data_IF_998367488892
#
_entry.id   IF_998367488892
#
_cell.length_a   1.000
_cell.length_b   1.000
_cell.length_c   1.000
_cell.angle_alpha   90.00
_cell.angle_beta   90.00
_cell.angle_gamma   90.00
#
_symmetry.space_group_name_H-M   'P 1'
#
loop_
_entity.id
_entity.type
_entity.pdbx_description
1 polymer ?
#
# COMPACT_ATOMS: atom_id res chain seq x y z
N UNK A 1 15.08 -5.66 -14.68
CA UNK A 1 15.95 -7.23 -14.47
C UNK A 1 14.66 -8.24 -13.95
N UNK A 2 14.75 -9.79 -13.64
CA UNK A 2 13.38 -10.27 -13.19
C UNK A 2 14.40 -11.51 -12.51
N UNK A 3 13.41 -11.66 -11.26
CA UNK A 3 13.74 -13.28 -10.93
C UNK A 3 12.58 -13.79 -10.47
N UNK A 4 12.63 -14.97 -10.22
CA UNK A 4 11.56 -15.75 -9.19
C UNK A 4 11.84 -15.13 -7.96
N UNK A 5 10.39 -15.29 -7.15
CA UNK A 5 10.50 -14.79 -5.87
C UNK A 5 11.35 -15.82 -5.04
N UNK A 6 11.22 -17.34 -4.96
CA UNK A 6 12.08 -18.27 -4.59
C UNK A 6 13.81 -18.02 -4.50
N UNK A 7 13.66 -17.05 -5.57
CA UNK A 7 15.68 -16.73 -5.71
C UNK A 7 15.94 -15.07 -4.88
N UNK A 8 14.59 -14.30 -4.28
CA UNK A 8 14.93 -13.29 -3.27
C UNK A 8 16.60 -13.02 -2.32
N UNK A 9 16.74 -14.00 -2.02
CA UNK A 9 18.00 -14.51 -1.66
C UNK A 9 19.48 -14.09 -2.39
N UNK A 10 19.22 -14.64 -3.26
CA UNK A 10 20.28 -14.13 -4.42
C UNK A 10 20.46 -12.98 -4.60
N UNK A 11 19.90 -11.96 -4.45
CA UNK A 11 19.91 -10.72 -4.83
C UNK A 11 20.64 -9.83 -3.26
N UNK A 12 21.19 -10.66 -2.09
CA UNK A 12 22.44 -10.25 -1.45
C UNK A 12 23.66 -10.85 -2.42
N UNK A 13 24.84 -9.48 -2.13
CA UNK A 13 24.86 -8.36 -0.77
C UNK A 13 24.16 -6.72 -1.42
N UNK A 14 23.69 -7.29 -2.66
CA UNK A 14 23.07 -5.90 -3.24
C UNK A 14 22.19 -5.17 -2.52
N UNK A 15 22.02 -3.97 -2.50
CA UNK A 15 21.26 -3.15 -1.11
C UNK A 15 20.47 -1.94 -2.65
N UNK A 16 19.02 -2.27 -2.05
CA UNK A 16 18.13 -1.41 -2.74
C UNK A 16 17.80 0.03 -2.04
N UNK A 17 17.71 1.03 -2.92
CA UNK A 17 17.26 2.48 -2.16
C UNK A 17 15.80 2.55 -1.85
N UNK A 18 14.70 1.66 -2.55
CA UNK A 18 13.59 1.19 -2.86
C UNK A 18 12.89 0.43 -2.79
N UNK A 19 12.15 -0.55 -2.00
CA UNK A 19 11.73 -1.65 -2.14
C UNK A 19 9.90 -1.06 -1.73
N UNK A 20 9.36 -1.69 -3.01
CA UNK A 20 7.75 -2.09 -3.29
C UNK A 20 7.45 -3.60 -2.93
N UNK A 21 6.16 -3.98 -2.45
CA UNK A 21 5.60 -5.06 -1.71
C UNK A 21 4.61 -5.13 -1.94
N UNK A 22 3.79 -6.03 -2.78
CA UNK A 22 2.61 -6.25 -3.12
C UNK A 22 1.74 -7.64 -2.68
N UNK A 23 1.42 -7.73 -0.75
CA UNK A 23 2.22 -9.49 -0.31
C UNK A 23 0.73 -10.52 -0.99
N UNK A 24 1.04 -11.33 -1.58
CA UNK A 24 -0.18 -12.31 -1.95
C UNK A 24 -0.96 -12.91 -0.49
N UNK A 25 -1.55 -12.58 0.04
CA UNK A 25 -2.28 -12.61 1.15
C UNK A 25 -3.10 -13.75 0.80
N UNK A 26 -2.92 -14.97 1.39
CA UNK A 26 -3.95 -16.16 1.51
C UNK A 26 -4.14 -16.79 2.67
N UNK A 27 -4.66 -18.26 2.68
CA UNK A 27 -4.78 -19.13 3.94
C UNK A 27 -2.68 -20.24 3.70
N UNK A 28 -1.62 -19.57 2.86
CA UNK A 28 -0.96 -19.97 2.75
C UNK A 28 0.44 -19.23 2.84
N UNK A 29 0.19 -17.78 2.70
CA UNK A 29 0.87 -16.73 2.58
C UNK A 29 -0.05 -15.65 3.90
N UNK A 30 0.74 -15.18 4.95
CA UNK A 30 0.02 -14.82 6.25
C UNK A 30 1.35 -13.34 6.68
N UNK A 31 0.75 -12.88 7.27
CA UNK A 31 1.45 -11.45 7.74
C UNK A 31 2.73 -11.96 8.45
N UNK A 32 2.97 -13.54 9.36
CA UNK A 32 3.85 -13.95 9.88
C UNK A 32 5.29 -14.25 8.79
N UNK A 33 4.96 -14.66 7.72
CA UNK A 33 5.38 -15.28 6.63
C UNK A 33 6.02 -14.17 5.43
N UNK A 34 5.47 -13.08 5.71
CA UNK A 34 5.43 -11.16 5.17
C UNK A 34 6.95 -10.95 5.85
N UNK A 35 6.54 -10.81 7.69
CA UNK A 35 7.62 -10.69 8.53
C UNK A 35 8.86 -11.27 8.79
N UNK A 36 9.09 -12.41 7.84
CA UNK A 36 10.04 -13.20 8.01
C UNK A 36 11.19 -12.93 6.88
N UNK A 37 10.76 -12.25 5.79
CA UNK A 37 10.84 -11.71 4.57
C UNK A 37 12.74 -11.16 5.09
N UNK A 38 13.80 -10.96 3.90
CA UNK A 38 15.28 -10.82 4.32
C UNK A 38 15.34 -8.98 3.99
N UNK A 39 14.16 -8.31 4.19
CA UNK A 39 13.77 -6.97 3.56
C UNK A 39 15.34 -6.04 3.96
N UNK A 40 15.16 -6.80 5.77
CA UNK A 40 16.44 -5.78 6.25
C UNK A 40 17.76 -5.72 5.33
N UNK A 41 18.48 -6.72 5.43
CA UNK A 41 19.10 -7.51 4.68
C UNK A 41 19.56 -6.67 3.33
N UNK A 42 18.41 -6.36 2.28
CA UNK A 42 18.20 -5.76 1.40
C UNK A 42 17.98 -4.21 1.18
N UNK A 43 17.70 -3.66 2.08
CA UNK A 43 17.60 -2.28 1.81
C UNK A 43 18.99 -1.59 2.18
N UNK A 44 19.20 -0.74 1.70
CA UNK A 44 20.13 0.55 1.49
C UNK A 44 20.10 0.99 3.38
N UNK A 45 20.83 1.94 3.33
CA UNK A 45 20.70 3.42 4.49
C UNK A 45 21.69 4.62 3.92
N UNK A 46 20.45 5.54 3.87
CA UNK A 46 18.97 5.45 4.11
C UNK A 46 18.45 4.60 2.64
N UNK A 47 17.32 4.11 3.35
CA UNK A 47 16.38 3.67 2.24
C UNK A 47 14.55 4.11 2.38
N UNK A 48 13.55 3.63 1.98
CA UNK A 48 12.01 3.60 1.61
C UNK A 48 11.53 2.29 1.21
N UNK A 49 10.66 1.91 2.27
CA UNK A 49 9.67 0.61 1.60
C UNK A 49 8.36 0.98 1.49
N UNK A 50 7.84 0.63 0.51
CA UNK A 50 6.27 1.20 -0.23
C UNK A 50 5.68 -0.45 0.06
N UNK A 51 4.45 -0.66 1.18
CA UNK A 51 3.95 -2.18 1.18
C UNK A 51 2.44 -1.95 1.03
N UNK A 52 1.69 -2.65 0.17
CA UNK A 52 0.44 -2.40 0.60
C UNK A 52 -0.07 -3.44 1.25
N UNK A 53 -0.93 -3.13 2.02
CA UNK A 53 -1.76 -3.51 3.33
C UNK A 53 -3.38 -3.79 3.31
N UNK A 54 -3.97 -3.78 1.96
CA UNK A 54 -5.13 -3.94 1.37
C UNK A 54 -5.71 -2.94 1.76
N UNK A 55 -7.04 -3.00 1.76
CA UNK A 55 -8.11 -1.88 2.34
C UNK A 55 -7.89 -1.28 3.84
N UNK A 56 -7.01 -1.71 4.50
CA UNK A 56 -7.08 -1.30 6.21
C UNK A 56 -7.85 -1.91 6.74
N UNK A 57 -8.94 -2.62 6.31
CA UNK A 57 -9.69 -3.73 7.48
C UNK A 57 -8.74 -4.58 7.81
N UNK A 58 -9.25 -6.13 8.74
CA UNK A 58 -8.73 -6.55 9.00
C UNK A 58 -7.34 -7.26 9.68
N UNK A 59 -7.16 -5.85 10.50
CA UNK A 59 -5.94 -5.48 11.16
C UNK A 59 -4.41 -5.34 10.21
N UNK A 60 -4.72 -5.34 8.31
CA UNK A 60 -3.45 -4.83 7.87
C UNK A 60 -3.22 -3.78 8.16
N UNK A 61 -3.90 -2.54 8.48
CA UNK A 61 -2.72 -1.15 8.75
C UNK A 61 -2.00 -1.47 10.64
N UNK A 62 -2.45 -1.93 10.84
CA UNK A 62 -1.91 -2.35 12.23
C UNK A 62 -0.54 -3.38 12.41
N UNK A 63 -1.06 -4.63 11.72
CA UNK A 63 0.68 -5.65 11.56
C UNK A 63 1.23 -4.74 10.14
N UNK A 64 0.55 -4.24 9.30
CA UNK A 64 1.63 -3.47 8.56
C UNK A 64 2.80 -2.30 9.10
N UNK A 65 2.16 -2.22 10.16
CA UNK A 65 3.27 -0.98 11.02
C UNK A 65 3.94 -1.92 11.83
N UNK A 66 3.64 -2.78 12.40
CA UNK A 66 4.63 -4.25 13.03
C UNK A 66 5.56 -4.36 12.34
N UNK A 67 5.33 -4.98 11.14
CA UNK A 67 6.11 -5.83 10.30
C UNK A 67 7.13 -4.48 9.70
N UNK A 68 7.00 -3.02 9.60
CA UNK A 68 7.51 -2.22 8.95
C UNK A 68 8.59 -1.83 10.41
N UNK A 69 8.22 -1.51 11.65
CA UNK A 69 8.72 -1.39 12.73
C UNK A 69 10.16 -2.62 13.21
N UNK A 70 9.35 -3.90 13.14
CA UNK A 70 10.64 -5.35 13.04
C UNK A 70 11.33 -5.17 11.75
N UNK A 71 11.36 -4.62 10.88
CA UNK A 71 12.29 -4.48 9.94
C UNK A 71 13.78 -3.52 9.88
N UNK A 72 13.12 -2.48 10.51
CA UNK A 72 13.88 -1.08 11.14
C UNK A 72 13.43 0.54 10.29
N UNK A 73 12.11 -0.24 9.84
CA UNK A 73 11.15 1.23 9.17
C UNK A 73 10.54 1.83 9.91
N UNK A 74 10.59 3.42 9.92
CA UNK A 74 9.38 4.29 10.66
C UNK A 74 8.55 4.57 9.67
N UNK A 75 7.13 4.22 10.00
CA UNK A 75 6.12 4.34 9.06
C UNK A 75 6.38 6.34 8.90
N UNK A 76 6.25 6.92 8.10
CA UNK A 76 6.12 8.33 7.75
C UNK A 76 4.85 9.02 6.68
N UNK A 77 4.58 7.93 5.73
CA UNK A 77 3.39 8.65 4.79
C UNK A 77 2.37 7.23 4.87
N UNK A 78 1.25 7.16 4.08
CA UNK A 78 0.16 6.59 4.11
C UNK A 78 -0.64 6.89 2.59
N UNK A 79 -0.06 5.88 1.59
CA UNK A 79 -0.91 6.28 -0.03
C UNK A 79 -1.86 5.73 0.13
N UNK A 80 -2.64 6.30 -0.65
CA UNK A 80 -4.95 5.72 -0.73
C UNK A 80 -4.46 5.92 -2.20
N UNK A 81 -4.64 4.26 -2.08
CA UNK A 81 -5.48 4.17 -3.93
C UNK A 81 -6.81 4.45 -3.10
N UNK A 82 -7.91 5.05 -3.89
CA UNK A 82 -9.37 4.97 -4.08
C UNK A 82 -9.56 4.48 -5.48
N UNK A 83 -10.38 3.21 -5.20
CA UNK A 83 -11.33 2.87 -6.34
C UNK A 83 -12.27 3.24 -6.50
N UNK A 84 -12.88 4.73 -8.37
CA UNK A 84 -13.78 4.55 -8.64
C UNK A 84 -14.69 3.35 -8.79
N UNK A 85 -15.97 4.08 -9.25
CA UNK A 85 -16.96 3.05 -9.72
C UNK A 85 -17.78 3.62 -11.02
N UNK A 86 -17.26 4.63 -11.75
CA UNK A 86 -17.83 5.43 -12.56
C UNK A 86 -18.19 4.48 -13.85
N UNK A 87 -18.06 3.52 -14.24
CA UNK A 87 -18.69 2.73 -15.11
C UNK A 87 -19.38 1.58 -14.72
N UNK A 88 -19.25 1.13 -13.75
CA UNK A 88 -20.05 -0.03 -13.09
C UNK A 88 -21.42 1.02 -12.78
N UNK A 89 -21.61 1.99 -11.96
CA UNK A 89 -22.50 3.03 -11.38
C UNK A 89 -22.87 2.39 -10.07
N UNK A 90 -22.63 1.42 -9.33
CA UNK A 90 -23.58 0.46 -8.93
C UNK A 90 -23.02 1.60 -7.17
N UNK A 91 -24.16 1.68 -6.25
CA UNK A 91 -23.63 2.44 -5.03
C UNK A 91 -23.73 1.35 -3.96
N UNK A 92 -23.12 1.60 -2.98
CA UNK A 92 -22.70 0.92 -1.68
C UNK A 92 -23.50 -0.29 -1.21
N UNK A 93 -22.99 -1.46 -1.19
CA UNK A 93 -23.72 -2.32 -0.52
C UNK A 93 -23.78 -3.75 -1.14
N UNK A 94 -23.48 -3.79 -2.82
CA UNK A 94 -23.33 -5.28 -3.83
C UNK A 94 -21.87 -5.77 -2.96
N UNK A 95 -21.43 -5.33 -2.14
CA UNK A 95 -19.96 -6.06 -1.69
C UNK A 95 -20.33 -7.02 -0.50
N UNK A 96 -19.53 -8.14 -1.23
CA UNK A 96 -19.92 -8.85 0.02
C UNK A 96 -19.71 -8.66 1.20
N UNK A 97 -20.33 -9.39 2.10
CA UNK A 97 -20.40 -8.55 3.39
C UNK A 97 -18.83 -8.68 4.57
N UNK A 98 -18.58 -8.11 5.27
CA UNK A 98 -17.30 -8.01 5.35
C UNK A 98 -17.02 -7.73 7.30
N UNK A 99 -16.24 -7.45 7.91
CA UNK A 99 -15.84 -7.31 9.18
C UNK A 99 -15.66 -5.36 9.19
N UNK A 100 -16.43 -4.91 8.32
CA UNK A 100 -16.19 -3.39 8.86
C UNK A 100 -17.75 -3.20 8.44
N UNK A 101 -18.02 -1.53 8.99
CA UNK A 101 -18.94 -1.00 8.91
C UNK A 101 -19.50 -0.34 7.99
N UNK A 102 -18.20 -0.15 7.16
CA UNK A 102 -18.40 0.81 5.74
C UNK A 102 -18.13 -0.17 4.48
N UNK A 103 -18.51 0.14 3.40
CA UNK A 103 -17.71 -0.28 2.22
C UNK A 103 -16.05 -0.22 1.84
N UNK A 104 -15.64 -1.12 1.15
CA UNK A 104 -14.11 -1.03 1.40
C UNK A 104 -13.36 -0.65 -0.33
N UNK A 105 -13.97 0.86 -0.41
CA UNK A 105 -13.65 1.31 -1.49
C UNK A 105 -12.29 1.86 -2.41
N UNK A 106 -11.38 1.06 -0.76
CA UNK A 106 -10.01 2.11 -1.03
C UNK A 106 -8.97 0.75 -0.96
N UNK A 107 -7.81 1.33 -1.08
CA UNK A 107 -6.39 0.13 -0.59
C UNK A 107 -5.39 1.30 -0.08
N UNK A 108 -4.25 0.73 0.81
CA UNK A 108 -3.40 1.79 1.48
C UNK A 108 -2.25 1.27 1.21
N UNK A 109 -1.12 1.87 1.18
CA UNK A 109 0.39 1.62 0.36
C UNK A 109 1.10 2.68 1.94
N UNK A 110 1.45 1.78 2.94
CA UNK A 110 2.22 2.56 3.72
C UNK A 110 3.47 2.62 3.65
N UNK A 111 3.89 4.13 3.40
CA UNK A 111 5.18 4.08 3.06
C UNK A 111 6.42 4.43 4.34
N UNK A 112 7.01 3.50 4.53
CA UNK A 112 8.23 3.36 5.74
C UNK A 112 9.42 3.81 5.08
N UNK A 113 10.36 4.76 6.18
CA UNK A 113 11.64 5.31 6.29
C UNK A 113 12.80 4.42 7.35
N UNK A 114 13.65 4.15 6.38
CA UNK A 114 14.78 3.71 7.00
C UNK A 114 16.34 4.30 7.26
N UNK A 115 16.85 4.38 8.39
CA UNK A 115 18.30 5.50 7.86
C UNK A 115 17.64 7.32 8.69
N UNK A 116 18.14 8.31 8.00
CA UNK A 116 18.12 9.63 8.22
C UNK A 116 18.35 10.26 6.88
N UNK A 117 16.97 10.93 6.75
CA UNK A 117 16.64 11.65 5.46
C UNK A 117 16.02 12.90 5.79
N UNK A 118 16.98 13.88 5.52
CA UNK A 118 16.11 15.22 5.72
C UNK A 118 15.92 15.98 4.60
N UNK A 119 14.48 16.20 4.29
CA UNK A 119 14.21 17.46 3.15
C UNK A 119 14.77 18.84 2.76
N UNK A 120 15.63 19.29 3.83
CA UNK A 120 16.45 20.22 3.48
C UNK A 120 17.89 19.83 3.19
N UNK A 121 18.34 18.79 3.16
CA UNK A 121 20.04 18.92 3.01
C UNK A 121 20.12 17.81 2.12
N UNK A 122 18.83 16.54 1.98
CA UNK A 122 18.72 15.45 1.04
C UNK A 122 18.03 15.42 0.15
N UNK A 123 18.01 16.62 -0.75
CA UNK A 123 17.44 16.69 -2.17
C UNK A 123 18.01 16.01 -3.40
N UNK A 124 19.50 15.94 -3.19
CA UNK A 124 19.88 14.72 -3.84
C UNK A 124 19.39 13.58 -4.18
N UNK A 125 18.58 12.76 -3.00
CA UNK A 125 18.53 11.54 -2.78
C UNK A 125 16.81 11.48 -2.60
N UNK A 126 15.97 12.47 -2.28
CA UNK A 126 14.70 12.63 -2.44
C UNK A 126 13.59 14.26 -2.54
N UNK A 127 12.91 14.02 -3.90
CA UNK A 127 11.76 15.04 -3.66
C UNK A 127 10.82 15.16 -3.37
N UNK A 128 10.61 15.43 -2.05
CA UNK A 128 9.07 15.24 -1.49
C UNK A 128 7.77 16.70 -1.86
N UNK A 129 6.81 16.33 -1.67
CA UNK A 129 5.67 17.12 -1.77
C UNK A 129 5.82 17.26 -3.64
N UNK A 130 5.98 16.55 -4.72
CA UNK A 130 6.14 16.73 -5.76
C UNK A 130 4.75 16.40 -6.12
N UNK A 131 4.50 15.07 -5.65
CA UNK A 131 3.22 13.84 -5.62
C UNK A 131 2.25 13.89 -4.24
N UNK A 132 1.10 13.60 -4.51
CA UNK A 132 0.13 13.76 -3.39
C UNK A 132 0.23 11.90 -2.96
N UNK A 133 -0.55 11.85 -1.70
CA UNK A 133 -0.77 10.44 -1.43
C UNK A 133 -2.13 9.99 -0.88
N UNK A 134 -2.91 10.61 -2.65
CA UNK A 134 -4.13 9.68 -3.37
C UNK A 134 -4.10 9.65 -4.71
N UNK A 135 -4.30 8.03 -4.81
CA UNK A 135 -4.39 7.98 -6.34
C UNK A 135 -5.78 7.25 -6.53
N UNK A 136 -6.39 7.65 -7.83
CA UNK A 136 -7.69 7.78 -8.29
C UNK A 136 -7.76 6.78 -9.28
N UNK A 137 -8.33 5.49 -9.31
CA UNK A 137 -7.85 4.93 -10.21
C UNK A 137 -9.03 3.83 -10.30
N UNK A 138 -9.74 3.57 -10.94
CA UNK A 138 -11.14 2.76 -11.02
C UNK A 138 -10.77 1.05 -10.94
N UNK A 139 -9.50 0.44 -11.61
CA UNK A 139 -8.52 -0.68 -11.51
C UNK A 139 -8.21 -1.07 -12.60
N UNK A 140 -7.89 -2.19 -13.44
CA UNK A 140 -7.50 -2.71 -14.52
C UNK A 140 -8.84 -3.89 -14.66
N UNK A 141 -9.39 -3.97 -15.45
CA UNK A 141 -10.84 -4.67 -15.90
C UNK A 141 -10.56 -6.27 -16.22
N UNK A 142 -9.45 -6.47 -16.28
CA UNK A 142 -9.02 -7.81 -16.52
C UNK A 142 -7.97 -8.45 -15.62
N UNK A 143 -7.63 -7.72 -14.67
CA UNK A 143 -6.60 -8.00 -13.32
C UNK A 143 -6.86 -7.55 -12.49
N UNK A 144 -8.50 -7.52 -11.64
CA UNK A 144 -9.03 -6.62 -10.34
C UNK A 144 -7.81 -6.51 -9.14
N UNK A 145 -6.81 -7.33 -9.16
CA UNK A 145 -6.11 -7.44 -8.07
C UNK A 145 -4.88 -6.45 -8.54
N UNK A 146 -4.17 -6.08 -9.60
CA UNK A 146 -3.28 -5.00 -10.11
C UNK A 146 -3.45 -3.98 -9.10
N UNK A 147 -2.13 -3.03 -9.02
CA UNK A 147 -1.75 -2.44 -8.30
C UNK A 147 -1.76 -0.69 -9.40
N UNK A 148 -2.25 0.65 -9.04
CA UNK A 148 -2.58 1.63 -10.25
C UNK A 148 -1.22 1.62 -10.83
N UNK A 149 -0.76 1.80 -12.19
CA UNK A 149 1.06 2.16 -12.35
C UNK A 149 1.22 3.33 -12.20
N UNK A 150 0.42 4.45 -12.02
CA UNK A 150 0.71 5.41 -10.97
C UNK A 150 1.60 5.52 -10.03
N UNK A 151 1.71 4.25 -9.05
CA UNK A 151 2.37 3.57 -7.93
C UNK A 151 4.00 3.99 -8.09
N UNK A 152 4.52 3.22 -9.42
CA UNK A 152 5.89 3.39 -9.85
C UNK A 152 6.26 5.33 -10.18
N UNK A 153 5.64 5.73 -11.17
CA UNK A 153 5.62 7.07 -11.00
C UNK A 153 6.24 7.96 -9.87
N UNK A 154 5.00 8.07 -9.27
CA UNK A 154 4.84 8.52 -7.54
C UNK A 154 6.45 7.81 -7.29
N UNK A 155 6.87 6.84 -6.44
CA UNK A 155 8.19 6.62 -6.20
C UNK A 155 9.09 6.89 -6.80
N UNK A 156 8.99 6.94 -8.70
CA UNK A 156 10.49 7.10 -8.92
C UNK A 156 10.45 8.64 -8.49
N UNK A 157 9.37 9.57 -8.81
CA UNK A 157 9.21 11.58 -8.26
C UNK A 157 9.87 11.08 -6.88
N UNK A 158 9.43 10.36 -6.03
CA UNK A 158 9.94 11.02 -4.62
C UNK A 158 11.60 10.62 -4.59
N UNK A 159 12.28 9.18 -4.91
CA UNK A 159 12.92 9.05 -4.62
C UNK A 159 13.92 8.97 -5.77
N UNK A 160 15.03 9.62 -5.32
CA UNK A 160 16.00 9.56 -6.82
C UNK A 160 16.89 8.35 -7.10
N UNK A 161 17.15 7.39 -5.64
CA UNK A 161 18.21 6.01 -5.90
C UNK A 161 17.23 5.34 -7.09
N UNK A 162 18.38 5.25 -7.79
CA UNK A 162 18.06 4.31 -8.91
C UNK A 162 18.27 2.50 -8.53
N UNK A 163 18.22 1.81 -7.44
CA UNK A 163 18.17 0.43 -6.97
C UNK A 163 16.74 0.37 -6.29
N UNK A 164 15.90 -0.07 -7.34
CA UNK A 164 14.59 -0.37 -6.90
C UNK A 164 14.11 -1.31 -6.78
N UNK A 165 13.35 -2.27 -5.99
CA UNK A 165 12.73 -3.62 -5.81
C UNK A 165 11.60 -3.55 -5.66
N UNK A 166 10.96 -4.58 -6.69
CA UNK A 166 9.71 -4.93 -6.66
C UNK A 166 9.75 -6.09 -6.33
N UNK A 167 8.89 -6.62 -4.59
CA UNK A 167 8.79 -8.15 -4.32
C UNK A 167 7.34 -8.10 -4.37
N UNK A 168 6.77 -9.95 -4.60
CA UNK A 168 5.71 -10.18 -5.64
C UNK A 168 5.34 -9.45 -6.61
N UNK A 169 5.82 -8.93 -7.31
CA UNK A 169 5.25 -8.24 -8.97
C UNK A 169 4.78 -9.63 -9.76
N UNK A 170 3.97 -8.99 -10.63
CA UNK A 170 3.42 -9.76 -11.67
C UNK A 170 3.87 -9.99 -13.19
N UNK A 171 4.44 -11.04 -13.78
CA UNK A 171 5.01 -11.08 -15.02
C UNK A 171 4.23 -9.81 -16.24
N UNK A 172 3.48 -10.27 -16.26
CA UNK A 172 1.95 -9.23 -17.21
C UNK A 172 2.11 -8.11 -16.96
N UNK A 173 2.64 -7.31 -15.81
CA UNK A 173 1.84 -5.96 -15.23
C UNK A 173 3.36 -5.02 -14.69
N UNK A 174 3.92 -5.77 -13.50
CA UNK A 174 4.56 -4.99 -12.93
C UNK A 174 6.41 -4.93 -13.13
N UNK A 175 6.54 -5.58 -14.76
CA UNK A 175 7.91 -5.27 -14.85
C UNK A 175 7.96 -4.36 -15.83
N UNK A 176 9.26 -3.73 -14.98
CA UNK A 176 9.55 -1.73 -15.49
C UNK A 176 10.86 -1.69 -15.63
N UNK A 177 11.40 -0.95 -16.36
CA UNK A 177 12.66 -0.06 -16.62
C UNK A 177 13.02 0.51 -15.49
N UNK A 178 14.42 0.43 -14.95
CA UNK A 178 15.16 0.80 -13.84
C UNK A 178 14.51 -0.21 -12.53
N UNK A 179 13.96 -1.43 -13.27
CA UNK A 179 13.48 -2.26 -11.46
C UNK A 179 14.14 -3.55 -11.44
N UNK A 180 14.31 -3.85 -10.34
CA UNK A 180 14.41 -5.11 -10.26
C UNK A 180 12.93 -5.98 -10.00
N UNK A 181 12.32 -6.96 -10.15
CA UNK A 181 11.03 -7.33 -10.03
C UNK A 181 11.36 -9.08 -9.57
N UNK A 182 11.23 -9.13 -8.46
CA UNK A 182 10.89 -10.76 -7.70
C UNK A 182 9.62 -11.34 -7.76
N UNK A 183 9.13 -11.69 -9.09
CA UNK A 183 8.31 -12.21 -9.71
C UNK A 183 7.35 -13.44 -8.49
N UNK A 184 5.96 -12.95 -8.70
CA UNK A 184 5.34 -14.35 -7.63
C UNK A 184 4.63 -15.15 -8.58
N UNK A 185 4.88 -16.45 -8.22
CA UNK A 185 4.62 -17.86 -8.99
C UNK A 185 5.84 -18.57 -9.56
N UNK A 186 4.94 -19.74 -10.31
CA UNK A 186 6.54 -20.40 -10.59
C UNK A 186 6.81 -20.18 -12.10
N UNK A 187 5.96 -19.83 -13.03
CA UNK A 187 5.80 -19.62 -14.37
C UNK A 187 6.80 -18.42 -14.87
N UNK A 188 8.27 -18.33 -14.65
CA UNK A 188 9.44 -17.38 -14.94
C UNK A 188 9.81 -17.20 -15.75
N UNK A 189 10.07 -16.84 -17.00
CA UNK A 189 11.10 -16.84 -18.29
C UNK A 189 12.00 -16.95 -17.86
N UNK A 190 13.29 -17.79 -18.45
CA UNK A 190 14.79 -18.06 -18.15
C UNK A 190 15.66 -17.30 -19.15
N UNK A 191 15.06 -16.35 -20.16
CA UNK A 191 15.21 -15.56 -21.13
C UNK A 191 15.07 -14.52 -21.42
N UNK A 192 15.64 -13.68 -22.02
CA UNK A 192 14.84 -12.08 -22.31
C UNK A 192 14.03 -12.23 -23.06
N UNK A 193 12.93 -11.24 -22.96
CA UNK A 193 11.84 -11.01 -24.22
C UNK A 193 11.80 -9.15 -23.90
N UNK A 194 10.92 -8.84 -24.89
CA UNK A 194 10.48 -7.44 -24.82
C UNK A 194 9.67 -7.37 -23.66
N UNK A 195 9.27 -6.19 -23.23
CA UNK A 195 8.19 -5.97 -22.68
C UNK A 195 7.28 -4.28 -23.36
N UNK A 196 6.18 -4.67 -23.71
CA UNK A 196 5.54 -3.37 -24.64
C UNK A 196 5.54 -1.89 -23.58
N UNK A 197 4.81 -0.71 -24.29
CA UNK A 197 4.53 0.45 -23.89
C UNK A 197 6.13 1.26 -23.34
N UNK A 198 5.36 2.74 -22.91
CA UNK A 198 6.76 3.51 -22.93
C UNK A 198 7.61 3.34 -21.88
N UNK A 199 7.59 2.17 -20.86
CA UNK A 199 8.17 2.58 -19.79
C UNK A 199 8.84 0.71 -19.57
N UNK A 200 8.39 0.06 -20.92
CA UNK A 200 8.82 -1.71 -21.17
C UNK A 200 10.27 -1.08 -21.82
N UNK A 201 10.82 -2.40 -22.22
CA UNK A 201 11.56 -2.78 -23.01
C UNK A 201 12.52 -3.94 -23.21
N UNK A 202 13.66 -4.36 -23.03
CA UNK A 202 14.17 -5.92 -22.82
C UNK A 202 13.74 -6.20 -21.63
N UNK A 203 12.98 -7.22 -20.82
CA UNK A 203 13.04 -7.47 -19.44
C UNK A 203 14.29 -8.85 -19.81
N UNK A 204 14.95 -9.16 -18.81
CA UNK A 204 16.02 -10.48 -18.83
C UNK A 204 15.96 -10.60 -16.89
N UNK A 205 16.66 -12.10 -16.71
CA UNK A 205 16.72 -12.67 -15.93
C UNK A 205 17.47 -11.65 -15.18
N UNK A 206 17.71 -11.87 -13.80
CA UNK A 206 18.63 -10.85 -13.18
C UNK A 206 20.29 -11.61 -12.74
N UNK A 207 20.97 -11.21 -13.10
CA UNK A 207 22.20 -11.61 -13.35
C UNK A 207 23.27 -10.45 -12.36
N UNK A 208 23.50 -10.57 -10.99
CA UNK A 208 23.99 -9.18 -10.13
C UNK A 208 25.02 -8.57 -10.90
N UNK A 209 26.22 -9.23 -11.22
CA UNK A 209 27.26 -8.72 -11.82
C UNK A 209 27.03 -7.89 -13.14
N UNK A 210 25.74 -7.90 -14.43
CA UNK A 210 25.46 -7.65 -14.84
C UNK A 210 24.36 -6.32 -14.48
N UNK A 211 23.87 -6.55 -13.68
CA UNK A 211 23.22 -5.32 -12.78
C UNK A 211 23.85 -4.37 -12.17
N UNK A 212 25.24 -4.69 -11.56
CA UNK A 212 26.04 -3.66 -10.75
C UNK A 212 27.42 -2.92 -11.56
N UNK A 213 27.48 -3.92 -12.60
CA UNK A 213 28.31 -2.95 -14.35
C UNK A 213 26.93 -1.99 -14.56
N UNK A 214 25.88 -2.17 -14.85
CA UNK A 214 25.32 -1.44 -15.40
C UNK A 214 24.99 -0.26 -14.50
N UNK A 215 24.80 -0.25 -13.08
CA UNK A 215 24.46 0.71 -12.46
C UNK A 215 25.56 1.94 -12.21
N UNK A 216 26.90 0.94 -12.17
CA UNK A 216 28.41 1.72 -12.05
C UNK A 216 28.29 2.62 -13.37
N UNK A 217 27.59 1.88 -14.25
CA UNK A 217 27.91 2.60 -15.42
C UNK A 217 26.95 4.06 -15.35
N UNK A 218 25.55 3.93 -15.17
CA UNK A 218 24.80 5.12 -15.27
C UNK A 218 25.13 5.66 -14.25
N UNK A 219 25.84 5.24 -12.81
CA UNK A 219 26.59 6.46 -11.78
C UNK A 219 27.30 7.41 -12.04
N UNK A 220 28.27 6.82 -13.13
CA UNK A 220 29.93 7.44 -13.50
C UNK A 220 31.06 7.12 -12.42
N UNK A 221 30.16 6.25 -11.48
CA UNK A 221 30.86 5.57 -10.15
C UNK A 221 30.91 6.90 -8.88
N UNK A 222 29.98 7.77 -9.55
CA UNK A 222 29.33 8.39 -8.19
C UNK A 222 28.21 8.00 -7.66
N UNK A 223 27.15 8.61 -6.92
CA UNK A 223 25.97 7.75 -6.06
C UNK A 223 24.84 7.50 -7.08
N UNK A 224 24.27 5.81 -7.31
CA UNK A 224 23.47 5.62 -7.34
C UNK A 224 21.93 6.37 -7.44
N UNK A 225 22.27 7.36 -8.12
CA UNK A 225 20.89 8.39 -7.88
C UNK A 225 20.16 9.09 -9.45
N UNK A 226 19.38 9.57 -9.19
CA UNK A 226 19.13 9.76 -11.02
C UNK A 226 19.26 11.33 -11.09
N UNK A 227 20.20 12.02 -12.01
CA UNK A 227 20.96 13.30 -11.94
C UNK A 227 19.68 14.28 -11.79
N UNK A 228 20.02 15.42 -11.23
CA UNK A 228 19.12 16.76 -11.00
C UNK A 228 19.23 17.54 -11.96
N UNK A 229 18.89 18.06 -12.72
CA UNK A 229 18.60 19.03 -13.48
C UNK A 229 18.42 20.38 -12.51
N UNK A 230 19.09 21.67 -13.43
CA UNK A 230 18.47 23.17 -12.32
C UNK A 230 17.81 23.55 -12.66
N UNK A 231 16.92 22.74 -13.73
CA UNK A 231 15.32 23.36 -14.26
C UNK A 231 14.75 22.03 -12.91
N UNK A 232 15.08 21.57 -13.11
CA UNK A 232 14.05 20.54 -12.01
C UNK A 232 14.41 21.01 -10.28
N UNK A 233 15.52 21.15 -10.36
CA UNK A 233 15.75 22.02 -8.88
C UNK A 233 14.55 23.35 -8.69
N UNK A 234 15.05 24.14 -9.57
CA UNK A 234 14.10 25.27 -9.37
C UNK A 234 12.83 25.26 -9.20
N UNK A 235 11.88 23.92 -9.71
CA UNK A 235 10.83 23.95 -10.10
C UNK A 235 10.14 23.23 -9.05
N UNK A 236 10.69 22.23 -8.50
CA UNK A 236 10.28 21.58 -7.49
C UNK A 236 10.22 22.04 -6.54
N UNK A 237 9.07 21.71 -5.00
CA UNK A 237 9.00 22.01 -4.03
C UNK A 237 10.36 22.23 -2.91
N UNK A 238 10.42 23.45 -2.47
CA UNK A 238 11.63 23.70 -1.80
C UNK A 238 10.76 24.68 -0.24
N UNK A 239 11.44 23.75 0.89
CA UNK A 239 11.03 25.03 2.23
C UNK A 239 11.20 26.64 1.88
N UNK A 240 10.66 27.51 2.77
CA UNK A 240 10.89 28.68 2.94
C UNK A 240 12.31 28.69 3.63
N UNK A 241 13.24 29.60 3.05
CA UNK A 241 14.58 30.11 3.48
C UNK A 241 14.03 30.97 4.79
N UNK A 242 14.36 30.22 5.33
CA UNK A 242 14.20 31.90 7.11
C UNK A 242 15.52 32.25 7.05
N UNK A 243 15.30 33.42 5.90
CA UNK A 243 16.19 34.50 6.45
C UNK A 243 15.97 35.35 8.13
N UNK A 244 17.25 34.50 9.22
CA UNK A 244 17.99 35.15 9.50
C UNK A 244 18.24 36.39 9.55
N UNK A 245 16.82 37.57 9.70
CA UNK A 245 17.43 39.29 10.17
C UNK A 245 18.16 38.90 10.50
N UNK A 246 19.38 39.83 9.35
CA UNK A 246 20.15 40.07 9.92
C UNK A 246 20.32 41.74 10.57
N UNK A 247 20.33 41.56 12.14
CA UNK A 247 20.07 42.88 13.29
C UNK A 247 21.29 43.51 13.07
N UNK A 248 21.38 44.23 11.95
CA UNK A 248 22.77 45.20 11.71
C UNK A 248 22.01 46.38 11.86
N UNK A 249 21.57 46.62 13.20
CA UNK A 249 21.38 48.19 14.67
C UNK A 249 22.48 48.78 14.46
N UNK A 250 23.29 49.44 13.59
CA UNK A 250 24.38 50.20 13.93
C UNK A 250 23.35 51.75 13.81
N UNK A 251 22.93 52.41 14.53
CA UNK A 251 22.02 53.56 14.94
C UNK A 251 22.17 53.88 16.14
N UNK A 252 22.98 54.37 16.32
CA UNK A 252 22.96 55.35 17.80
C UNK A 252 21.83 56.10 18.45
N UNK A 253 22.05 56.83 19.71
CA UNK A 253 21.75 58.09 20.37
C UNK A 253 20.17 58.42 20.04
N UNK A 254 19.05 58.08 21.06
CA UNK A 254 17.92 59.07 21.10
C UNK A 254 17.12 58.52 22.33
N UNK A 255 16.64 59.06 23.45
CA UNK A 255 16.02 59.24 25.05
C UNK A 255 15.17 59.68 24.97
N UNK A 256 13.98 58.65 24.75
CA UNK A 256 12.84 59.32 24.77
C UNK A 256 11.43 58.26 24.71
N UNK A 257 10.29 57.81 25.32
CA UNK A 257 10.19 58.45 26.72
C UNK A 257 8.29 57.54 26.41
N UNK A 258 7.95 56.67 26.89
CA UNK A 258 6.78 55.93 27.23
C UNK A 258 5.94 55.85 25.84
N UNK A 259 4.80 55.23 25.86
CA UNK A 259 4.56 54.32 26.84
C UNK A 259 3.64 52.55 26.47
N UNK A 260 3.78 51.54 27.22
CA UNK A 260 3.36 50.50 26.47
C UNK A 260 2.23 49.98 26.89
N UNK A 261 0.98 49.94 26.37
CA UNK A 261 -0.43 49.10 27.16
C UNK A 261 -0.46 47.96 27.25
N UNK A 262 -0.29 47.63 28.23
CA UNK A 262 -0.48 45.87 28.67
C UNK A 262 -1.79 45.54 28.59
N UNK A 263 -1.76 44.43 27.67
CA UNK A 263 -3.30 43.62 28.35
C UNK A 263 -2.89 42.62 28.54
N UNK A 264 -3.69 41.91 29.69
CA UNK A 264 -3.31 41.04 30.97
C UNK A 264 -4.06 39.92 30.17
N UNK A 265 -3.37 38.43 30.35
CA UNK A 265 -4.23 37.12 30.57
C UNK A 265 -3.73 36.53 31.91
N UNK A 266 -4.12 35.65 32.79
CA UNK A 266 -3.62 35.16 33.75
C UNK A 266 -2.86 33.80 33.87
N UNK A 267 -2.05 33.61 34.42
CA UNK A 267 -1.10 32.27 34.85
C UNK A 267 -1.29 31.62 35.58
N UNK A 268 -2.00 31.37 36.48
CA UNK A 268 -2.24 30.26 37.50
C UNK A 268 0.01 29.67 38.08
N UNK A 269 -0.30 30.15 39.00
CA UNK A 269 1.02 30.06 39.74
C UNK A 269 0.75 29.20 41.21
N UNK A 270 0.85 28.31 41.37
CA UNK A 270 0.64 27.50 42.98
C UNK A 270 2.53 28.03 43.95
N UNK A 271 2.25 28.90 44.56
CA UNK A 271 3.54 29.06 45.65
C UNK A 271 3.83 27.73 46.15
N UNK A 272 5.45 28.35 46.56
CA UNK A 272 5.87 26.98 47.61
C UNK A 272 7.08 27.51 47.77
N UNK A 273 8.07 28.48 48.24
CA UNK A 273 8.90 28.48 48.23
C UNK A 273 10.06 28.26 49.75
N UNK A 274 10.99 27.92 49.40
CA UNK A 274 11.83 28.07 50.40
C UNK A 274 13.71 28.13 49.36
N UNK A 275 14.60 29.17 49.95
CA UNK A 275 15.65 28.91 49.48
C UNK A 275 16.88 29.08 50.28
N UNK A 276 18.17 28.91 50.09
CA UNK A 276 19.30 28.93 50.57
C UNK A 276 20.50 29.18 49.34
N UNK A 277 21.87 30.12 49.87
CA UNK A 277 22.47 30.61 49.09
C UNK A 277 23.95 29.37 48.96
N UNK A 278 24.72 29.99 48.29
CA UNK A 278 25.83 29.70 47.72
C UNK A 278 26.22 28.97 46.04
N UNK A 279 27.09 29.64 45.28
CA UNK A 279 28.41 30.04 45.20
C UNK A 279 29.22 28.44 45.11
N UNK A 280 29.72 28.46 44.49
CA UNK A 280 30.53 29.34 43.03
C UNK A 280 31.76 28.57 42.67
N UNK A 281 31.93 28.61 41.49
CA UNK A 281 33.46 28.22 40.99
C UNK A 281 33.23 26.12 40.41
N UNK A 282 33.72 25.21 40.00
CA UNK A 282 35.08 25.65 38.92
C UNK A 282 35.97 24.99 38.65
N UNK A 283 36.11 24.05 37.35
CA UNK A 283 37.22 23.30 37.41
C UNK A 283 36.74 21.40 37.99
N UNK A 284 37.06 20.27 37.50
CA UNK A 284 37.82 20.01 36.22
C UNK A 284 39.27 19.36 36.16
N UNK A 285 38.70 17.90 36.41
CA UNK A 285 39.60 16.90 36.30
C UNK A 285 39.23 15.52 36.18
N UNK A 286 39.80 14.15 35.32
CA UNK A 286 40.12 13.37 35.15
C UNK A 286 40.75 12.29 36.19
N UNK A 287 40.05 11.04 36.54
CA UNK A 287 40.76 9.62 36.76
C UNK A 287 40.14 8.47 36.61
N UNK A 288 41.02 7.42 36.01
CA UNK A 288 40.89 5.98 35.91
C UNK A 288 39.88 4.68 36.87
N UNK A 289 39.18 4.09 36.47
CA UNK A 289 39.36 2.50 36.47
C UNK A 289 39.14 1.62 38.14
N UNK A 290 38.24 0.81 37.65
CA UNK A 290 38.39 -0.98 38.23
C UNK A 290 38.10 -0.86 39.38
N UNK A 291 37.56 -2.43 40.33
CA UNK A 291 36.42 -3.02 39.67
C UNK A 291 35.96 -3.90 40.86
N UNK A 292 34.10 -3.79 40.76
CA UNK A 292 33.67 -5.37 41.01
C UNK A 292 32.91 -5.42 42.54
N UNK A 293 31.60 -6.02 42.81
CA UNK A 293 31.31 -6.87 43.47
C UNK A 293 29.81 -7.22 43.10
N UNK A 294 29.94 -8.53 42.52
CA UNK A 294 28.23 -9.08 42.45
C UNK A 294 27.58 -9.58 44.14
N UNK A 295 26.16 -9.72 44.19
CA UNK A 295 25.62 -10.47 45.07
C UNK A 295 23.51 -10.44 44.61
N UNK A 296 23.44 -11.67 45.27
CA UNK A 296 22.07 -12.23 43.92
C UNK A 296 20.76 -11.53 44.55
N UNK A 297 19.54 -12.09 44.51
CA UNK A 297 18.38 -11.67 44.53
C UNK A 297 17.50 -11.86 45.79
N UNK A 298 16.42 -11.11 46.32
CA UNK A 298 15.26 -11.76 47.66
C UNK A 298 14.53 -11.32 47.21
N UNK A 299 13.29 -12.01 47.23
CA UNK A 299 11.59 -11.99 47.62
C UNK A 299 10.85 -11.66 46.35
N UNK A 300 9.76 -12.62 45.98
CA UNK A 300 8.59 -12.54 45.97
C UNK A 300 7.84 -12.77 47.19
N UNK A 301 7.04 -12.32 47.30
CA UNK A 301 5.56 -12.72 48.10
C UNK A 301 4.40 -12.42 47.71
N UNK A 302 3.39 -13.18 46.68
CA UNK A 302 1.88 -12.98 46.86
C UNK A 302 0.99 -13.16 47.62
N UNK A 303 0.24 -12.37 48.31
CA UNK A 303 -0.70 -12.82 49.27
C UNK A 303 -2.46 -11.88 49.17
N UNK A 304 -2.87 -12.46 49.26
CA UNK A 304 -4.56 -11.59 49.46
C UNK A 304 -5.81 -11.95 48.25
N UNK A 305 -6.04 -12.74 48.27
CA UNK A 305 -7.52 -13.52 47.55
C UNK A 305 -7.82 -13.51 48.83
N UNK A 306 -9.15 -12.65 48.84
CA UNK A 306 -10.54 -12.95 49.42
C UNK A 306 -11.77 -12.02 49.16
N UNK A 307 -12.92 -12.69 49.76
CA UNK A 307 -14.33 -11.55 49.61
C UNK A 307 -14.58 -11.44 48.36
N UNK A 308 -15.64 -12.46 48.19
CA UNK A 308 -16.89 -12.26 47.11
C UNK A 308 -18.27 -12.66 48.36
N UNK A 309 -18.70 -11.03 48.16
CA UNK A 309 -20.48 -11.12 48.41
C UNK A 309 -21.19 -10.50 47.13
N UNK A 310 -22.59 -11.37 47.04
CA UNK A 310 -23.67 -10.84 46.07
C UNK A 310 -24.48 -10.38 47.18
N UNK A 311 -25.35 -9.74 45.84
CA UNK A 311 -26.81 -8.94 46.50
C UNK A 311 -27.16 -7.86 45.56
N UNK A 312 -28.34 -7.52 45.04
CA UNK A 312 -28.67 -7.04 44.20
C UNK A 312 -29.71 -6.37 43.83
N UNK A 313 -29.86 -5.65 43.01
CA UNK A 313 -30.59 -5.04 42.07
C UNK A 313 -31.38 -3.69 42.34
N UNK A 314 -31.22 -2.51 41.88
CA UNK A 314 -32.55 -1.37 41.74
C UNK A 314 -32.71 -1.00 40.33
N UNK A 315 -33.45 -1.60 39.72
CA UNK A 315 -33.86 -1.35 38.40
C UNK A 315 -35.14 0.24 39.03
N UNK A 316 -35.07 0.95 38.16
CA UNK A 316 -36.11 1.91 38.28
C UNK A 316 -37.47 1.86 37.26
N UNK A 317 -38.88 1.56 37.73
CA UNK A 317 -39.72 1.83 36.92
C UNK A 317 -40.86 2.47 36.97
N UNK A 318 -41.03 3.25 36.25
CA UNK A 318 -42.43 3.76 36.17
C UNK A 318 -42.05 5.32 34.99
N UNK A 319 -43.29 5.10 33.95
CA UNK A 319 -44.26 6.07 33.95
C UNK A 319 -44.87 5.42 32.20
N UNK A 320 -46.11 4.59 32.31
CA UNK A 320 -47.35 4.31 31.58
C UNK A 320 -48.77 5.27 32.38
N UNK A 321 -49.02 5.91 30.82
CA UNK A 321 -50.26 6.44 31.37
C UNK A 321 -51.03 5.67 29.62
N UNK A 322 -52.39 5.56 29.94
CA UNK A 322 -52.87 5.28 28.40
C UNK A 322 -54.04 5.92 28.05
N UNK A 323 -55.16 5.56 26.65
CA UNK A 323 -56.06 5.94 26.75
C UNK A 323 -56.18 6.94 25.32
N UNK A 324 -56.86 7.24 24.41
CA UNK A 324 -57.95 6.14 23.78
C UNK A 324 -58.66 6.59 22.61
N UNK A 325 -58.55 5.27 21.57
CA UNK A 325 -60.01 5.97 20.76
C UNK A 325 -59.56 4.73 19.63
N UNK A 326 -60.95 4.16 19.45
CA UNK A 326 -61.36 3.32 17.76
C UNK A 326 -62.55 3.79 17.50
N UNK A 327 -63.40 3.33 16.64
CA UNK A 327 -62.59 1.75 15.87
C UNK A 327 -63.55 1.92 14.30
N UNK A 328 -63.66 0.76 13.62
CA UNK A 328 -64.13 0.38 12.51
C UNK A 328 -63.94 0.77 10.89
N UNK A 329 -63.84 0.18 9.75
CA UNK A 329 -64.51 -1.27 9.25
C UNK A 329 -63.68 -1.69 8.24
N UNK A 330 -63.65 -3.07 7.91
CA UNK A 330 -64.17 -4.06 8.29
C UNK A 330 -63.54 -5.90 7.46
N UNK A 331 -64.32 -6.85 7.86
CA UNK A 331 -63.71 -8.41 7.74
C UNK A 331 -64.39 -8.44 6.14
N UNK A 332 -63.32 -9.61 5.59
CA UNK A 332 -64.12 -10.95 5.12
C UNK A 332 -63.45 -12.16 5.02
N UNK A 333 -64.24 -12.83 5.20
CA UNK A 333 -64.33 -14.35 5.74
C UNK A 333 -64.09 -15.39 4.82
N UNK A 334 -63.65 -16.70 4.87
CA UNK A 334 -64.11 -17.65 3.97
C UNK A 334 -63.05 -18.98 3.03
N UNK A 335 -62.40 -20.07 3.06
CA UNK A 335 -63.51 -20.76 3.92
C UNK A 335 -63.42 -22.08 3.00
N UNK A 336 -62.85 -23.36 2.53
CA UNK A 336 -63.11 -24.11 2.02
C UNK A 336 -61.97 -25.39 2.51
N UNK A 337 -61.80 -26.85 2.06
CA UNK A 337 -61.46 -27.95 2.69
C UNK A 337 -60.70 -28.62 0.85
N UNK A 338 -59.84 -29.61 1.55
CA UNK A 338 -59.33 -30.61 0.75
C UNK A 338 -58.52 -31.16 0.95
N UNK A 339 -58.77 -32.73 1.32
CA UNK A 339 -58.38 -34.19 1.62
C UNK A 339 -57.74 -34.62 0.30
N UNK A 340 -56.50 -35.00 0.49
CA UNK A 340 -55.98 -36.22 -0.76
C UNK A 340 -54.32 -36.45 -0.87
N UNK A 341 -53.94 -36.72 -0.22
CA UNK A 341 -53.14 -38.61 -0.09
C UNK A 341 -51.91 -38.61 -1.17
N UNK A 342 -50.83 -39.16 -0.84
CA UNK A 342 -50.03 -39.53 -1.11
C UNK A 342 -50.12 -41.07 -2.16
N UNK A 343 -49.10 -41.26 -3.06
CA UNK A 343 -48.58 -43.07 -3.50
C UNK A 343 -47.61 -42.98 -2.97
N UNK A 344 -47.21 -44.17 -1.99
CA UNK A 344 -45.91 -44.78 -1.91
C UNK A 344 -45.92 -45.77 -2.35
N UNK A 345 -44.85 -46.42 -3.48
CA UNK A 345 -44.39 -47.75 -3.72
C UNK A 345 -42.95 -47.11 -4.19
N UNK A 346 -41.95 -48.24 -3.80
CA UNK A 346 -41.37 -48.89 -3.26
C UNK A 346 -40.25 -49.74 -3.15
N UNK A 347 -39.61 -49.60 -1.86
CA UNK A 347 -38.67 -51.02 -1.78
C UNK A 347 -37.62 -51.42 -2.31
N UNK A 348 -36.15 -51.31 -1.65
CA UNK A 348 -35.16 -52.05 -1.56
C UNK A 348 -34.14 -51.60 -2.84
N UNK A 349 -33.41 -52.39 -2.65
CA UNK A 349 -32.13 -52.20 -1.93
C UNK A 349 -30.11 -51.94 -2.17
N UNK A 350 -29.31 -52.56 -1.01
CA UNK A 350 -28.07 -52.61 -0.99
C UNK A 350 -27.80 -52.41 -2.41
N UNK A 351 -26.31 -51.81 -3.21
CA UNK A 351 -25.26 -51.49 -2.04
C UNK A 351 -23.95 -52.58 -2.67
N UNK A 352 -23.23 -51.70 -3.16
CA UNK A 352 -22.04 -53.23 -3.21
C UNK A 352 -20.86 -52.68 -4.14
N UNK A 353 -19.99 -52.24 -4.19
CA UNK A 353 -18.66 -52.24 -4.80
C UNK A 353 -18.08 -52.64 -5.42
N UNK A 354 -16.95 -51.86 -6.31
CA UNK A 354 -15.36 -52.35 -6.78
C UNK A 354 -15.51 -52.81 -8.38
N UNK A 355 -15.10 -51.69 -8.90
CA UNK A 355 -13.54 -51.94 -9.88
C UNK A 355 -13.40 -53.01 -11.05
N UNK A 356 -13.69 -52.56 -12.67
CA UNK A 356 -13.50 -53.29 -13.46
C UNK A 356 -12.35 -52.19 -14.92
N UNK A 357 -11.83 -52.68 -14.96
CA UNK A 357 -10.54 -52.05 -16.11
C UNK A 357 -10.27 -51.91 -17.82
N UNK A 358 -10.16 -51.15 -18.27
CA UNK A 358 -9.77 -50.99 -19.68
C UNK A 358 -10.72 -51.02 -21.27
N UNK A 359 -9.91 -49.63 -22.00
CA UNK A 359 -9.90 -50.05 -23.38
C UNK A 359 -11.55 -50.57 -24.39
N UNK A 360 -11.21 -49.49 -25.74
CA UNK A 360 -10.71 -49.35 -26.76
C UNK A 360 -11.56 -48.30 -27.43
N UNK A 361 -10.65 -47.30 -28.51
CA UNK A 361 -10.56 -47.28 -29.51
C UNK A 361 -11.74 -47.59 -30.40
N UNK A 362 -12.27 -46.78 -31.80
CA UNK A 362 -11.78 -45.47 -32.20
C UNK A 362 -12.90 -45.23 -33.37
N UNK A 363 -12.89 -44.42 -34.10
CA UNK A 363 -12.75 -43.96 -35.50
C UNK A 363 -14.96 -43.63 -35.80
N UNK A 364 -15.34 -42.93 -36.40
CA UNK A 364 -15.17 -42.06 -38.12
C UNK A 364 -16.56 -42.26 -38.41
N UNK A 365 -16.10 -41.43 -39.64
CA UNK A 365 -17.24 -41.12 -40.45
C UNK A 365 -18.53 -40.60 -40.44
N UNK A 366 -19.27 -39.78 -40.88
CA UNK A 366 -19.10 -38.96 -41.73
C UNK A 366 -20.01 -37.99 -42.43
N UNK A 367 -19.76 -36.94 -43.62
CA UNK A 367 -20.85 -36.76 -44.33
C UNK A 367 -22.37 -36.12 -44.36
N UNK A 368 -23.17 -35.37 -45.34
CA UNK A 368 -22.65 -33.90 -45.81
C UNK A 368 -23.74 -33.37 -46.55
N UNK A 369 -24.19 -32.62 -46.87
CA UNK A 369 -25.07 -31.87 -48.45
C UNK A 369 -26.31 -31.56 -47.12
N UNK A 370 -27.24 -30.48 -47.96
CA UNK A 370 -27.10 -29.43 -48.80
C UNK A 370 -27.86 -28.61 -49.67
N UNK A 371 -27.83 -27.31 -50.16
CA UNK A 371 -29.23 -27.26 -50.79
C UNK A 371 -29.57 -25.98 -49.71
N UNK A 372 -30.01 -24.75 -50.55
CA UNK A 372 -30.88 -23.83 -51.65
C UNK A 372 -32.10 -23.63 -50.98
N UNK A 373 -32.96 -22.58 -51.62
CA UNK A 373 -32.68 -21.21 -52.32
C UNK A 373 -33.37 -20.63 -51.03
N UNK A 374 -32.80 -18.56 -51.10
CA UNK A 374 -32.52 -17.87 -52.29
C UNK A 374 -33.79 -16.57 -51.86
N UNK A 375 -33.04 -15.55 -52.40
CA UNK A 375 -33.49 -14.09 -51.90
C UNK A 375 -33.07 -12.96 -52.47
N UNK A 376 -32.98 -12.39 -53.63
CA UNK A 376 -32.47 -10.79 -53.76
C UNK A 376 -33.24 -9.57 -52.89
N UNK A 377 -31.88 -9.07 -52.81
CA UNK A 377 -32.04 -7.50 -52.93
C UNK A 377 -30.97 -6.26 -52.72
N UNK A 378 -31.14 -5.75 -53.85
CA UNK A 378 -30.06 -4.37 -54.34
C UNK A 378 -29.88 -3.41 -54.23
N UNK A 379 -29.16 -2.58 -53.63
CA UNK A 379 -29.26 -1.04 -53.96
C UNK A 379 -27.73 -0.75 -54.02
N UNK A 380 -26.81 -0.60 -55.27
CA UNK A 380 -25.69 0.36 -55.52
C UNK A 380 -26.20 2.00 -55.10
N UNK A 381 -25.22 3.26 -55.36
CA UNK A 381 -24.09 2.78 -55.69
C UNK A 381 -23.15 4.43 -55.57
N UNK A 382 -22.60 4.54 -55.44
CA UNK A 382 -21.25 5.62 -55.59
C UNK A 382 -21.37 7.41 -55.15
N UNK A 383 -20.68 7.97 -54.47
CA UNK A 383 -19.83 9.16 -54.66
C UNK A 383 -18.40 8.70 -54.73
N UNK A 384 -17.02 9.55 -55.62
CA UNK A 384 -15.82 9.11 -55.76
C UNK A 384 -15.16 10.36 -55.98
N UNK A 385 -14.66 11.30 -54.57
CA UNK A 385 -13.60 12.38 -55.22
C UNK A 385 -12.39 11.91 -54.46
N UNK A 386 -11.56 12.47 -55.07
CA UNK A 386 -10.22 12.58 -54.91
C UNK A 386 -9.36 13.61 -54.60
N UNK A 387 -8.34 13.82 -53.33
CA UNK A 387 -7.06 14.95 -53.69
C UNK A 387 -7.57 16.52 -53.88
N UNK A 388 -6.06 16.73 -53.26
CA UNK A 388 -4.89 17.20 -52.89
C UNK A 388 -3.96 17.49 -51.66
N UNK A 389 -3.78 16.90 -50.86
CA UNK A 389 -2.22 17.37 -50.95
C UNK A 389 -1.92 18.64 -49.81
N UNK A 390 -0.95 18.33 -48.83
CA UNK A 390 0.05 18.94 -48.61
C UNK A 390 1.18 18.32 -47.63
N UNK A 391 2.57 18.24 -47.81
CA UNK A 391 3.27 17.37 -47.01
C UNK A 391 4.43 18.26 -47.08
N UNK A 392 4.99 18.34 -45.58
CA UNK A 392 5.94 18.80 -44.79
C UNK A 392 7.09 17.71 -44.02
N UNK A 393 7.67 17.35 -44.24
CA UNK A 393 8.67 16.26 -43.40
C UNK A 393 9.12 17.30 -42.64
N UNK A 394 9.91 16.39 -41.66
CA UNK A 394 10.50 16.73 -40.53
C UNK A 394 11.83 15.36 -39.75
N UNK A 395 12.84 14.89 -40.65
CA UNK A 395 13.72 14.05 -39.82
C UNK A 395 14.29 14.77 -38.69
N UNK A 396 15.06 14.31 -37.59
CA UNK A 396 15.05 14.74 -36.79
C UNK A 396 16.29 13.48 -36.17
N UNK A 397 17.86 13.55 -36.04
CA UNK A 397 18.60 12.57 -36.02
C UNK A 397 20.02 13.14 -35.04
N UNK A 398 20.05 12.52 -33.86
CA UNK A 398 20.59 12.86 -32.91
C UNK A 398 20.11 13.84 -31.63
N UNK A 399 20.37 13.21 -30.40
CA UNK A 399 21.76 12.61 -29.93
C UNK A 399 21.29 11.39 -28.69
#
# INVERSE_FOLDING_TARGET
>A
MYLPFSNLSTLQPSKFDVILIDPPFSSSFTWEHLQELPVPSLAADPSFVFMWVGSGAGQGLERGREVMAKWGYRRCEDVVWVRTNRTSNHGPGTDPPTTSLFTRTKQHCLIGIRGTVRRSSDSWFVHCNVDTDVIMWEGDPDDPTRKPPEMYSLIENFCMGTRRLEIFGKLGSSLRRGWVTAIAGDNVPQTQFSVEGPDGGTASPFEREQWDAGLKALSGGGKCVVPTTQEIDNLRPKSPVRNHSANNNNGGGGASGGVALGNVGPRFGNGGGMGIMGGGMGAGMDMNMMPGMAMAPMGMDPSMMNGGWGGPMMMNPQMMNPQMMDPQHAMMMGGGQGFGMMPMNGMHQMGGGQQGMMNRMAMGMGNQMGGQMGGQMNWGAQDNRMMPGMNMGGQWTGF
#
